data_IF_430343041496
#
_entry.id   IF_430343041496
#
_cell.length_a   1.000
_cell.length_b   1.000
_cell.length_c   1.000
_cell.angle_alpha   90.00
_cell.angle_beta   90.00
_cell.angle_gamma   90.00
#
_symmetry.space_group_name_H-M   'P 1'
#
loop_
_entity.id
_entity.type
_entity.pdbx_description
1 polymer ?
#
# COMPACT_ATOMS: atom_id res chain seq x y z
N UNK A 1 -24.27 -23.29 -8.61
CA UNK A 1 -23.23 -22.12 -8.40
C UNK A 1 -21.74 -23.05 -8.29
N UNK A 2 -20.71 -22.73 -8.37
CA UNK A 2 -19.65 -23.74 -8.40
C UNK A 2 -18.34 -22.49 -7.73
N UNK A 3 -18.87 -22.65 -6.14
CA UNK A 3 -17.65 -22.05 -5.57
C UNK A 3 -16.71 -23.25 -4.56
N UNK A 4 -15.70 -23.09 -4.48
CA UNK A 4 -14.70 -23.78 -3.65
C UNK A 4 -14.14 -23.29 -2.64
N UNK A 5 -15.10 -23.50 -1.61
CA UNK A 5 -14.62 -23.43 -0.28
C UNK A 5 -14.41 -24.59 0.67
N UNK A 6 -12.69 -24.51 1.14
CA UNK A 6 -12.44 -25.49 1.89
C UNK A 6 -12.96 -25.62 3.19
N UNK A 7 -13.30 -26.90 3.65
CA UNK A 7 -14.07 -27.14 5.20
C UNK A 7 -13.69 -26.53 6.32
N UNK A 8 -12.44 -26.39 6.20
CA UNK A 8 -11.93 -26.00 7.48
C UNK A 8 -12.21 -23.96 7.66
N UNK A 9 -12.38 -23.94 6.44
CA UNK A 9 -13.12 -22.06 6.27
C UNK A 9 -13.64 -21.61 6.86
N UNK A 10 -13.94 -21.07 8.31
CA UNK A 10 -14.97 -20.11 9.24
C UNK A 10 -15.54 -19.32 8.39
N UNK A 11 -16.74 -19.05 8.04
CA UNK A 11 -17.68 -17.95 7.27
C UNK A 11 -18.78 -17.08 8.21
N UNK A 12 -18.70 -16.01 8.56
CA UNK A 12 -19.59 -15.60 9.54
C UNK A 12 -20.92 -15.11 9.15
N UNK A 13 -21.82 -14.77 10.03
CA UNK A 13 -23.33 -14.57 9.42
C UNK A 13 -23.51 -13.95 8.41
N UNK A 14 -24.33 -14.02 7.46
CA UNK A 14 -24.86 -13.11 6.59
C UNK A 14 -23.92 -12.64 5.55
N UNK A 15 -22.69 -13.53 5.44
CA UNK A 15 -21.66 -12.92 4.24
C UNK A 15 -22.25 -13.86 3.36
N UNK A 16 -22.22 -12.94 2.44
CA UNK A 16 -22.94 -13.22 0.65
C UNK A 16 -21.16 -13.67 -0.24
N UNK A 17 -21.11 -14.55 -1.05
CA UNK A 17 -19.95 -15.20 -2.03
C UNK A 17 -20.61 -15.25 -3.72
N UNK A 18 -20.07 -15.04 -4.03
CA UNK A 18 -20.23 -14.74 -5.52
C UNK A 18 -19.93 -16.31 -6.08
N UNK A 19 -19.83 -15.98 -7.71
CA UNK A 19 -19.80 -17.55 -8.09
C UNK A 19 -18.15 -17.67 -8.45
N UNK A 20 -18.00 -18.97 -8.56
CA UNK A 20 -16.71 -19.41 -8.76
C UNK A 20 -15.20 -18.68 -8.41
N UNK A 21 -16.08 -18.56 -6.81
CA UNK A 21 -14.72 -18.04 -5.55
C UNK A 21 -14.39 -19.45 -4.72
N UNK A 22 -12.83 -19.22 -4.92
CA UNK A 22 -11.63 -20.05 -3.85
C UNK A 22 -11.81 -19.33 -2.71
N UNK A 23 -12.32 -20.24 -1.58
CA UNK A 23 -11.78 -20.06 -0.35
C UNK A 23 -10.53 -20.91 0.04
N UNK A 24 -9.76 -20.87 0.58
CA UNK A 24 -8.79 -22.10 0.89
C UNK A 24 -8.86 -22.20 2.25
N UNK A 25 -7.92 -23.23 2.90
CA UNK A 25 -7.94 -23.84 4.19
C UNK A 25 -7.55 -22.59 5.11
N UNK A 26 -8.16 -22.72 6.49
CA UNK A 26 -8.03 -22.06 7.29
C UNK A 26 -8.32 -20.50 7.21
N UNK A 27 -9.17 -20.41 6.62
CA UNK A 27 -9.45 -18.83 6.17
C UNK A 27 -10.83 -18.35 7.32
N UNK A 28 -10.30 -17.32 8.23
CA UNK A 28 -11.29 -16.46 8.55
C UNK A 28 -11.72 -15.55 7.58
N UNK A 29 -13.28 -15.31 8.00
CA UNK A 29 -14.21 -14.28 7.25
C UNK A 29 -15.60 -14.04 8.20
N UNK A 30 -15.45 -12.89 8.52
CA UNK A 30 -16.32 -12.45 9.64
C UNK A 30 -17.61 -11.73 8.98
N UNK A 31 -18.27 -11.43 10.23
CA UNK A 31 -20.01 -11.35 9.69
C UNK A 31 -20.49 -10.58 8.17
N UNK A 32 -21.37 -10.12 7.93
CA UNK A 32 -21.56 -9.51 7.06
C UNK A 32 -20.81 -9.08 5.72
N UNK A 33 -19.74 -9.95 5.39
CA UNK A 33 -18.66 -9.65 4.42
C UNK A 33 -19.41 -9.69 3.06
N UNK A 34 -19.21 -8.69 1.75
CA UNK A 34 -19.39 -9.42 0.78
C UNK A 34 -18.42 -10.04 -0.23
N UNK A 35 -18.30 -10.77 -0.91
CA UNK A 35 -16.89 -11.56 -1.43
C UNK A 35 -17.89 -11.55 -3.42
N UNK A 36 -17.10 -11.10 -4.30
CA UNK A 36 -17.92 -10.96 -5.71
C UNK A 36 -17.18 -12.36 -6.31
N UNK A 37 -17.01 -12.12 -7.33
CA UNK A 37 -17.16 -13.14 -8.42
C UNK A 37 -15.65 -13.53 -8.87
N UNK A 38 -15.52 -14.58 -8.71
CA UNK A 38 -13.87 -15.03 -9.29
C UNK A 38 -12.78 -14.60 -8.57
N UNK A 39 -13.18 -14.24 -7.28
CA UNK A 39 -12.15 -13.72 -5.89
C UNK A 39 -11.48 -15.25 -5.63
N UNK A 40 -10.20 -14.88 -4.85
CA UNK A 40 -9.05 -16.31 -4.26
C UNK A 40 -8.60 -15.59 -3.36
N UNK A 41 -8.95 -16.54 -2.31
CA UNK A 41 -8.36 -16.22 -0.97
C UNK A 41 -8.08 -17.39 -0.29
N UNK A 42 -6.58 -17.12 -0.17
CA UNK A 42 -5.02 -18.26 0.35
C UNK A 42 -5.40 -18.49 1.76
N UNK A 43 -5.14 -19.49 1.82
CA UNK A 43 -5.26 -20.20 3.14
C UNK A 43 -4.84 -19.20 4.14
N UNK A 44 -5.03 -19.49 5.07
CA UNK A 44 -5.31 -19.11 7.06
C UNK A 44 -5.54 -17.38 6.74
N UNK A 45 -6.22 -16.55 5.68
CA UNK A 45 -6.31 -15.31 5.42
C UNK A 45 -7.01 -14.93 6.57
N UNK A 46 -7.20 -13.95 7.25
CA UNK A 46 -8.20 -13.37 7.88
C UNK A 46 -8.70 -12.09 7.75
N UNK A 47 -10.02 -12.25 7.53
CA UNK A 47 -10.70 -11.10 6.97
C UNK A 47 -12.07 -10.37 8.01
N UNK A 48 -11.98 -9.41 8.23
CA UNK A 48 -12.50 -8.98 9.49
C UNK A 48 -13.85 -9.00 8.97
N UNK A 49 -14.99 -7.85 9.89
CA UNK A 49 -16.46 -7.98 9.43
C UNK A 49 -16.49 -6.80 8.60
N UNK A 50 -17.65 -6.74 7.89
CA UNK A 50 -18.36 -5.60 7.15
C UNK A 50 -17.24 -5.48 5.56
N UNK A 51 -16.51 -6.56 5.57
CA UNK A 51 -15.61 -6.22 4.58
C UNK A 51 -15.99 -6.53 3.32
N UNK A 52 -15.80 -5.60 2.27
CA UNK A 52 -15.71 -6.08 0.73
C UNK A 52 -15.19 -6.14 0.00
N UNK A 53 -15.27 -7.37 -0.72
CA UNK A 53 -14.16 -8.16 -1.88
C UNK A 53 -14.87 -8.06 -3.15
N UNK A 54 -14.24 -6.88 -4.30
CA UNK A 54 -14.94 -7.21 -5.40
C UNK A 54 -14.43 -8.19 -6.33
N UNK A 55 -15.02 -8.20 -7.68
CA UNK A 55 -14.91 -9.54 -8.82
C UNK A 55 -13.16 -9.26 -8.80
N UNK A 56 -12.50 -10.77 -9.22
CA UNK A 56 -11.02 -11.24 -9.63
C UNK A 56 -10.06 -11.06 -8.63
N UNK A 57 -10.63 -10.14 -6.90
CA UNK A 57 -9.74 -9.53 -5.85
C UNK A 57 -8.70 -11.17 -5.66
N UNK A 58 -7.35 -10.70 -5.63
CA UNK A 58 -6.81 -12.16 -5.00
C UNK A 58 -5.76 -11.77 -3.58
N UNK A 59 -6.51 -12.59 -2.82
CA UNK A 59 -6.03 -12.23 -1.18
C UNK A 59 -5.42 -13.07 -0.21
N UNK A 60 -4.33 -12.79 0.27
CA UNK A 60 -3.01 -13.79 0.82
C UNK A 60 -2.07 -14.36 -0.47
N UNK A 61 -1.98 -13.81 -1.39
CA UNK A 61 -1.12 -14.53 -2.31
C UNK A 61 0.33 -14.88 -1.80
N UNK A 62 0.78 -15.64 -1.96
CA UNK A 62 2.49 -16.05 -1.79
C UNK A 62 3.35 -15.21 -2.65
N UNK A 63 4.37 -14.42 -2.55
CA UNK A 63 5.14 -14.52 -3.63
C UNK A 63 6.19 -15.13 -4.12
N UNK A 64 6.05 -14.95 -5.20
CA UNK A 64 7.09 -15.80 -6.23
C UNK A 64 8.14 -15.06 -6.67
N UNK A 65 9.68 -15.30 -6.39
CA UNK A 65 10.89 -15.05 -6.42
C UNK A 65 11.46 -15.48 -7.75
N UNK A 66 11.73 -14.58 -8.56
CA UNK A 66 12.34 -15.20 -9.52
C UNK A 66 13.77 -15.45 -9.46
N UNK A 67 14.51 -16.02 -10.07
CA UNK A 67 16.12 -16.88 -9.97
C UNK A 67 17.10 -15.31 -9.65
N UNK A 68 16.75 -14.29 -10.01
CA UNK A 68 17.58 -12.75 -10.46
C UNK A 68 16.91 -12.05 -9.41
N UNK A 69 16.10 -12.41 -8.54
CA UNK A 69 15.23 -11.25 -7.72
C UNK A 69 15.83 -11.03 -6.18
N UNK A 70 16.04 -9.73 -5.73
CA UNK A 70 16.79 -9.13 -4.69
C UNK A 70 15.98 -8.58 -3.79
N UNK A 71 14.49 -8.63 -3.89
CA UNK A 71 13.44 -8.25 -2.76
C UNK A 71 12.82 -9.25 -2.66
N UNK A 72 12.85 -10.12 -3.06
CA UNK A 72 11.92 -11.19 -2.70
C UNK A 72 12.54 -12.33 -2.46
N UNK A 73 12.57 -12.74 -1.30
CA UNK A 73 13.26 -14.23 -0.56
C UNK A 73 12.49 -15.45 -1.34
N UNK A 74 13.31 -16.52 -2.11
CA UNK A 74 12.69 -17.25 -2.77
C UNK A 74 12.64 -18.52 -1.46
N UNK A 75 11.59 -19.28 -1.32
CA UNK A 75 11.05 -19.96 -0.69
C UNK A 75 10.64 -19.85 0.74
N UNK A 76 10.41 -18.06 1.73
CA UNK A 76 9.95 -18.12 2.12
C UNK A 76 8.20 -17.90 2.28
N UNK A 77 8.43 -18.69 3.39
CA UNK A 77 6.23 -18.76 3.64
C UNK A 77 6.03 -17.85 4.55
N UNK A 78 5.30 -16.73 3.70
CA UNK A 78 4.94 -15.62 4.93
C UNK A 78 3.54 -15.99 5.34
N UNK A 79 3.53 -15.10 7.07
CA UNK A 79 2.81 -15.23 7.29
C UNK A 79 0.63 -15.27 6.82
N UNK A 80 -0.28 -15.64 6.95
CA UNK A 80 -1.55 -14.96 6.59
C UNK A 80 -1.62 -13.63 6.52
N UNK A 81 -2.18 -12.86 5.28
CA UNK A 81 -2.89 -11.73 5.78
C UNK A 81 -3.83 -11.24 6.41
N UNK A 82 -4.01 -11.02 7.15
CA UNK A 82 -4.86 -9.55 8.54
C UNK A 82 -5.73 -8.50 7.34
N UNK A 83 -6.95 -8.35 7.23
CA UNK A 83 -7.98 -7.41 6.98
C UNK A 83 -8.54 -7.27 7.96
N UNK A 84 -8.57 -5.71 8.24
CA UNK A 84 -9.57 -5.33 9.23
C UNK A 84 -10.79 -4.82 9.06
N UNK A 85 -12.17 -4.60 9.61
CA UNK A 85 -13.38 -4.47 9.24
C UNK A 85 -13.69 -3.02 8.57
N UNK A 86 -14.68 -3.57 7.85
CA UNK A 86 -14.95 -2.75 6.83
C UNK A 86 -14.64 -1.91 5.46
N UNK A 87 -13.31 -2.91 5.64
CA UNK A 87 -12.48 -2.40 4.37
C UNK A 87 -12.91 -3.26 2.85
N UNK A 88 -12.15 -2.25 2.20
CA UNK A 88 -12.82 -2.33 0.61
C UNK A 88 -11.56 -2.80 0.05
N UNK A 89 -11.73 -4.18 -0.97
CA UNK A 89 -10.84 -4.41 -1.83
C UNK A 89 -11.42 -4.51 -3.50
N UNK A 90 -11.11 -3.71 -4.37
CA UNK A 90 -11.75 -3.46 -5.86
C UNK A 90 -11.14 -4.40 -6.43
N UNK A 91 -11.62 -4.30 -7.48
CA UNK A 91 -11.77 -5.41 -8.76
C UNK A 91 -10.32 -5.74 -9.16
N UNK A 92 -10.35 -6.65 -9.19
CA UNK A 92 -8.67 -7.24 -10.14
C UNK A 92 -7.74 -6.88 -8.63
N UNK A 93 -7.68 -6.21 -7.48
CA UNK A 93 -6.87 -5.85 -6.51
C UNK A 93 -6.11 -6.87 -5.85
N UNK A 94 -4.29 -7.04 -5.69
CA UNK A 94 -4.08 -8.06 -5.06
C UNK A 94 -3.56 -7.47 -3.81
N UNK A 95 -3.60 -8.54 -2.96
CA UNK A 95 -2.83 -8.42 -1.27
C UNK A 95 -2.03 -9.53 -0.95
N UNK A 96 -0.96 -9.59 -0.92
CA UNK A 96 0.04 -10.29 -0.61
C UNK A 96 -0.36 -10.59 0.45
N UNK A 97 0.34 -12.31 1.17
CA UNK A 97 0.58 -12.81 2.22
C UNK A 97 1.56 -11.90 2.89
N UNK A 98 1.61 -11.89 4.09
CA UNK A 98 2.17 -11.14 5.55
C UNK A 98 1.52 -9.52 5.46
N UNK A 99 0.59 -9.47 4.86
CA UNK A 99 0.06 -7.86 4.63
C UNK A 99 -0.62 -7.47 5.87
N UNK A 100 -1.00 -6.57 6.90
CA UNK A 100 -1.78 -6.44 7.49
C UNK A 100 -2.41 -4.84 7.11
N UNK A 101 -3.66 -4.85 7.11
CA UNK A 101 -4.55 -3.81 6.39
C UNK A 101 -5.59 -3.29 7.68
N UNK A 102 -5.23 -1.96 7.99
CA UNK A 102 -6.38 -1.64 9.03
C UNK A 102 -7.93 -1.58 8.74
N UNK A 103 -8.40 -1.24 10.12
CA UNK A 103 -9.95 -1.00 9.49
C UNK A 103 -10.16 0.11 8.45
N UNK A 104 -11.14 -0.05 7.52
CA UNK A 104 -11.98 0.43 6.64
C UNK A 104 -10.55 1.17 5.55
N UNK A 105 -9.95 0.58 5.25
CA UNK A 105 -8.96 0.90 4.15
C UNK A 105 -9.68 0.15 3.19
N UNK A 106 -9.07 1.14 2.16
CA UNK A 106 -9.31 1.30 0.50
C UNK A 106 -8.51 0.56 0.15
N UNK A 107 -8.50 -0.62 -0.66
CA UNK A 107 -7.59 -0.85 -2.30
C UNK A 107 -8.16 -1.00 -3.23
N UNK A 108 -8.24 -0.09 -4.00
CA UNK A 108 -9.32 -0.20 -4.98
C UNK A 108 -8.52 -0.70 -6.37
N UNK A 109 -9.83 -0.59 -7.22
CA UNK A 109 -9.42 -1.38 -8.53
C UNK A 109 -8.10 -1.82 -9.06
N UNK A 110 -7.59 -3.23 -9.48
CA UNK A 110 -6.30 -3.35 -9.50
C UNK A 110 -4.79 -3.29 -8.96
N UNK A 111 -5.40 -2.44 -8.00
CA UNK A 111 -3.62 -2.18 -6.88
C UNK A 111 -3.25 -2.87 -6.64
N UNK A 112 -2.16 -3.26 -6.49
CA UNK A 112 -0.81 -4.08 -5.99
C UNK A 112 -0.23 -3.98 -4.07
N UNK A 113 -1.04 -4.85 -3.10
CA UNK A 113 0.04 -4.70 -2.44
C UNK A 113 0.52 -5.56 -1.67
N UNK A 114 2.01 -5.82 -2.14
CA UNK A 114 2.68 -6.64 -1.68
C UNK A 114 3.04 -7.26 -0.46
N UNK A 115 3.65 -8.05 -0.38
CA UNK A 115 4.34 -9.02 0.96
C UNK A 115 5.05 -7.75 1.94
N UNK A 116 4.42 -8.05 3.50
CA UNK A 116 5.02 -7.74 4.16
C UNK A 116 4.59 -6.25 4.48
N UNK A 117 3.63 -5.78 3.74
CA UNK A 117 2.90 -4.47 3.88
C UNK A 117 2.30 -3.93 5.31
N UNK A 118 2.51 -2.97 5.73
CA UNK A 118 1.47 -2.38 7.10
C UNK A 118 0.53 -1.69 6.69
N UNK A 119 -0.65 -1.05 6.43
CA UNK A 119 -1.39 -0.06 6.45
C UNK A 119 -2.38 0.05 7.56
N UNK A 120 -2.17 1.50 8.09
CA UNK A 120 -3.13 2.12 8.85
C UNK A 120 -4.31 2.44 8.57
N UNK A 121 -5.46 2.87 9.46
CA UNK A 121 -6.82 2.59 9.42
C UNK A 121 -6.97 4.09 8.77
N UNK A 122 -8.24 3.81 7.61
CA UNK A 122 -8.93 4.61 6.80
C UNK A 122 -8.20 5.01 5.84
N UNK A 123 -7.03 4.30 5.36
CA UNK A 123 -5.76 4.99 4.32
C UNK A 123 -6.62 4.61 3.61
N UNK A 124 -6.51 5.38 1.82
CA UNK A 124 -6.81 5.07 0.86
C UNK A 124 -6.11 4.68 -0.26
N UNK A 125 -5.53 3.73 -1.29
CA UNK A 125 -4.52 2.82 -1.60
C UNK A 125 -5.33 2.88 -3.25
N UNK A 126 -5.04 3.66 -4.19
CA UNK A 126 -5.89 4.23 -4.90
C UNK A 126 -5.89 3.37 -5.94
N UNK A 127 -6.23 3.53 -7.22
CA UNK A 127 -6.58 2.55 -8.42
C UNK A 127 -5.08 2.40 -9.04
N UNK A 128 -4.90 1.48 -9.24
CA UNK A 128 -3.54 1.02 -10.17
C UNK A 128 -2.49 1.07 -9.47
N UNK A 129 -1.96 1.88 -7.90
CA UNK A 129 -1.57 1.81 -6.96
C UNK A 129 -0.38 0.65 -6.79
N UNK A 130 0.74 0.91 -6.98
CA UNK A 130 2.05 -0.24 -6.90
C UNK A 130 2.64 -0.22 -5.38
N UNK A 131 2.38 -0.48 -3.86
CA UNK A 131 2.89 -0.85 -2.93
C UNK A 131 4.17 -2.10 -2.70
N UNK A 132 5.36 -1.72 -3.04
CA UNK A 132 5.97 -2.55 -3.16
C UNK A 132 6.24 -2.79 -1.63
N UNK A 133 6.92 -4.43 -1.47
CA UNK A 133 7.09 -4.89 -0.27
C UNK A 133 7.96 -4.49 1.18
N UNK A 134 7.22 -4.88 2.56
CA UNK A 134 8.24 -3.98 3.09
C UNK A 134 8.05 -2.71 3.76
N UNK A 135 6.76 -2.05 3.55
CA UNK A 135 5.79 -0.54 3.10
C UNK A 135 5.06 -0.57 4.25
N UNK A 136 6.06 0.32 5.32
CA UNK A 136 4.69 0.52 6.48
C UNK A 136 4.31 2.27 6.07
N UNK A 137 2.30 2.07 5.90
CA UNK A 137 1.75 3.30 5.68
C UNK A 137 0.90 3.43 7.03
N UNK A 138 0.67 4.75 7.21
CA UNK A 138 0.39 5.25 8.64
C UNK A 138 -1.49 5.45 7.91
N UNK A 139 -2.13 6.19 9.35
CA UNK A 139 -3.38 6.03 9.04
C UNK A 139 -4.34 7.56 8.26
N UNK A 140 -4.95 7.62 7.53
CA UNK A 140 -6.05 8.26 7.03
C UNK A 140 -5.10 9.00 6.00
N UNK A 141 -4.29 8.11 5.41
CA UNK A 141 -3.11 8.28 4.49
C UNK A 141 -4.35 8.66 2.88
N UNK A 142 -3.57 9.15 1.65
CA UNK A 142 -4.16 9.28 0.03
C UNK A 142 -3.56 8.76 -0.36
N UNK A 143 -2.93 7.76 -0.81
CA UNK A 143 -1.97 7.25 -2.29
C UNK A 143 -2.84 7.14 -3.60
N UNK A 144 -2.28 8.35 -4.54
CA UNK A 144 -3.37 8.51 -5.61
C UNK A 144 -3.19 7.48 -6.48
N UNK A 145 -4.16 7.32 -7.65
CA UNK A 145 -4.39 6.37 -8.76
C UNK A 145 -2.64 6.51 -9.71
N UNK A 146 -1.86 5.41 -10.09
CA UNK A 146 -0.90 4.98 -10.43
C UNK A 146 0.36 5.06 -9.85
N UNK A 147 0.38 6.02 -8.36
CA UNK A 147 1.35 5.95 -7.56
C UNK A 147 2.33 4.43 -7.08
N UNK A 148 3.89 5.32 -7.52
CA UNK A 148 4.46 3.99 -6.88
C UNK A 148 5.03 4.22 -5.67
N UNK A 149 5.05 3.08 -4.70
CA UNK A 149 5.89 3.14 -3.73
C UNK A 149 7.16 2.45 -3.41
N UNK A 150 8.52 2.38 -3.28
CA UNK A 150 9.29 1.25 -3.35
C UNK A 150 9.23 1.06 -2.50
N UNK A 151 10.05 -0.29 -2.02
CA UNK A 151 10.19 -1.27 -1.07
C UNK A 151 11.07 -0.46 0.06
N UNK A 152 10.50 -0.68 1.34
CA UNK A 152 11.38 0.09 2.81
C UNK A 152 11.23 1.29 2.81
N UNK A 153 9.69 1.80 2.36
CA UNK A 153 9.51 3.15 2.32
C UNK A 153 8.76 3.00 4.11
N UNK A 154 8.68 4.22 4.23
CA UNK A 154 7.66 4.21 5.51
C UNK A 154 7.18 5.73 5.25
N UNK A 155 5.69 6.27 5.68
CA UNK A 155 4.67 6.92 5.39
C UNK A 155 4.13 7.27 6.48
N UNK A 156 4.16 8.44 7.23
CA UNK A 156 3.35 8.37 8.57
C UNK A 156 1.90 8.34 8.30
N UNK A 157 1.14 9.73 8.98
CA UNK A 157 0.05 9.59 9.38
C UNK A 157 -0.51 10.71 7.92
N UNK A 158 -1.40 10.58 7.60
CA UNK A 158 -2.16 11.84 6.96
C UNK A 158 -1.52 12.21 5.99
N UNK A 159 -1.25 11.61 5.21
CA UNK A 159 0.16 11.98 4.17
C UNK A 159 -0.44 11.58 2.43
N UNK A 160 -0.34 12.78 1.50
CA UNK A 160 -1.15 12.52 0.55
C UNK A 160 0.35 12.52 -0.80
N UNK A 161 -0.11 11.16 -1.17
CA UNK A 161 0.71 10.98 -2.51
C UNK A 161 0.20 11.14 -3.61
N UNK A 162 0.35 12.09 -4.38
CA UNK A 162 -0.79 12.18 -5.59
C UNK A 162 -0.51 11.34 -7.08
N UNK A 163 -1.17 11.54 -7.86
CA UNK A 163 -1.15 10.44 -8.90
C UNK A 163 0.12 10.22 -9.84
N UNK A 164 0.24 8.70 -10.10
CA UNK A 164 1.66 8.86 -11.21
C UNK A 164 2.89 9.32 -10.19
N UNK A 165 3.01 9.50 -8.42
CA UNK A 165 3.96 9.99 -8.24
C UNK A 165 4.91 8.67 -7.62
N UNK A 166 6.39 8.68 -7.73
CA UNK A 166 7.31 7.71 -8.04
C UNK A 166 7.83 7.73 -6.91
N UNK A 167 8.05 6.59 -6.05
CA UNK A 167 9.56 6.47 -5.03
C UNK A 167 10.44 5.63 -5.29
N UNK A 168 11.84 5.98 -5.09
CA UNK A 168 13.01 4.55 -5.49
C UNK A 168 14.17 4.19 -4.38
N UNK A 169 14.66 3.43 -4.43
CA UNK A 169 14.99 2.64 -3.26
C UNK A 169 16.71 2.17 -3.40
N UNK A 170 16.95 2.06 -4.59
CA UNK A 170 18.14 1.97 -5.07
C UNK A 170 19.00 2.47 -5.96
N UNK A 171 20.16 4.00 -5.51
CA UNK A 171 20.94 4.82 -6.14
C UNK A 171 21.90 3.82 -7.27
N UNK A 172 21.91 2.62 -7.11
CA UNK A 172 23.05 2.34 -8.06
C UNK A 172 22.20 1.80 -9.28
N UNK A 173 20.69 1.87 -9.38
CA UNK A 173 20.23 1.63 -10.44
C UNK A 173 20.44 -0.28 -11.25
N UNK A 174 20.43 -1.11 -10.27
CA UNK A 174 21.00 -2.55 -11.00
C UNK A 174 22.11 -2.74 -10.81
N UNK A 175 22.84 -1.99 -10.95
CA UNK A 175 24.27 -2.20 -10.81
C UNK A 175 25.17 -2.26 -9.60
N UNK A 176 26.16 -3.01 -9.46
CA UNK A 176 27.07 -2.97 -8.18
C UNK A 176 26.07 -4.74 -7.55
N UNK A 177 27.21 -5.55 -6.75
CA UNK A 177 26.76 -6.06 -6.45
C UNK A 177 26.13 -6.24 -5.23
N UNK A 178 27.11 -5.26 -4.21
CA UNK A 178 26.53 -5.10 -2.83
C UNK A 178 24.99 -3.99 -2.73
N UNK A 179 24.96 -3.29 -3.17
CA UNK A 179 23.81 -2.09 -3.80
C UNK A 179 22.15 -2.43 -2.95
N UNK A 180 22.07 -4.39 -2.45
CA UNK A 180 21.30 -4.70 -1.60
C UNK A 180 21.08 -4.20 0.21
N UNK A 181 22.49 -3.96 -0.02
CA UNK A 181 22.80 -3.22 1.38
C UNK A 181 22.46 -1.87 2.12
N UNK A 182 22.74 -1.17 0.81
CA UNK A 182 21.93 0.32 0.69
C UNK A 182 20.79 0.61 0.38
N UNK A 183 20.01 -0.35 -0.30
CA UNK A 183 18.42 -0.15 -0.45
C UNK A 183 17.93 0.59 0.54
N UNK A 184 17.30 1.84 0.22
CA UNK A 184 16.70 2.86 1.65
C UNK A 184 15.99 3.28 0.80
N UNK A 185 13.87 3.05 1.07
CA UNK A 185 13.09 3.60 0.77
C UNK A 185 12.93 5.00 1.07
N UNK A 186 11.95 5.48 0.98
CA UNK A 186 11.39 7.14 1.42
C UNK A 186 11.07 7.16 2.53
N UNK A 187 11.03 8.48 3.41
CA UNK A 187 10.15 8.37 4.71
C UNK A 187 9.42 9.62 4.09
N UNK A 188 8.40 9.49 4.72
CA UNK A 188 7.16 10.84 4.69
C UNK A 188 6.94 10.84 5.73
N UNK A 189 7.07 11.82 6.31
CA UNK A 189 6.32 11.96 7.75
C UNK A 189 4.67 12.41 7.86
N UNK A 190 4.02 12.59 9.24
CA UNK A 190 3.01 12.60 9.07
C UNK A 190 2.76 14.29 7.93
N UNK A 191 1.57 13.91 7.12
CA UNK A 191 0.87 15.53 6.88
C UNK A 191 2.14 15.57 5.62
N UNK A 192 2.67 14.93 5.10
CA UNK A 192 4.07 15.14 4.23
C UNK A 192 3.07 14.90 2.85
N UNK A 193 3.32 15.38 1.81
CA UNK A 193 2.65 15.21 0.34
C UNK A 193 3.84 14.97 -0.34
N UNK A 194 3.28 14.45 -1.47
CA UNK A 194 4.56 14.06 -2.75
C UNK A 194 3.33 14.64 -4.10
N UNK A 195 3.55 15.78 -5.10
CA UNK A 195 2.59 15.82 -5.95
C UNK A 195 2.84 15.59 -6.86
N UNK A 196 1.49 15.49 -8.08
CA UNK A 196 1.66 14.82 -9.81
C UNK A 196 3.32 14.83 -9.87
N UNK A 197 3.50 13.43 -10.44
CA UNK A 197 4.27 13.12 -11.36
C UNK A 197 5.80 13.45 -10.61
N UNK A 198 6.16 13.45 -9.32
CA UNK A 198 6.97 13.80 -8.55
C UNK A 198 7.60 12.83 -8.14
N UNK A 199 9.36 12.62 -8.59
CA UNK A 199 9.61 11.46 -8.33
C UNK A 199 11.09 12.20 -7.03
N UNK A 200 10.82 11.24 -6.01
CA UNK A 200 11.35 10.83 -5.07
C UNK A 200 12.56 9.88 -4.59
N UNK A 201 13.97 10.22 -4.86
CA UNK A 201 15.42 9.48 -5.04
C UNK A 201 15.53 8.92 -3.55
N UNK A 202 16.03 7.55 -3.65
CA UNK A 202 16.49 6.74 -2.37
C UNK A 202 16.47 7.12 -1.45
N UNK A 203 16.52 6.73 -0.01
CA UNK A 203 16.18 7.82 1.36
C UNK A 203 16.04 9.33 1.26
N UNK A 204 15.56 9.75 0.64
CA UNK A 204 15.05 11.25 1.04
C UNK A 204 14.10 11.24 2.08
N UNK A 205 13.81 12.03 2.75
CA UNK A 205 13.13 12.41 3.70
C UNK A 205 11.80 13.91 3.52
N UNK A 206 10.81 13.28 3.73
CA UNK A 206 9.73 14.62 3.56
C UNK A 206 9.43 14.66 5.32
N UNK A 207 9.59 15.69 5.38
CA UNK A 207 9.54 15.89 6.98
C UNK A 207 7.69 16.44 7.18
N UNK A 208 7.37 16.73 8.75
CA UNK A 208 6.04 17.25 8.71
C UNK A 208 5.39 17.98 7.73
N UNK A 209 4.63 17.91 7.50
CA UNK A 209 4.19 18.89 6.22
C UNK A 209 4.47 19.26 5.37
N UNK A 210 5.76 19.24 5.02
CA UNK A 210 7.34 19.06 3.78
C UNK A 210 5.95 18.73 2.64
N UNK A 211 6.38 19.43 1.54
CA UNK A 211 5.80 18.76 -0.06
C UNK A 211 6.55 19.45 -1.34
N UNK A 212 6.52 18.27 -2.08
CA UNK A 212 6.94 18.29 -3.11
C UNK A 212 5.79 18.80 -3.96
N UNK A 213 6.08 19.94 -4.91
CA UNK A 213 5.48 19.96 -5.92
C UNK A 213 5.31 19.23 -7.11
N UNK A 214 4.23 19.29 -8.10
CA UNK A 214 3.90 18.94 -8.80
C UNK A 214 5.30 18.69 -9.97
N UNK A 215 5.65 17.32 -10.62
CA UNK A 215 6.88 17.29 -11.33
C UNK A 215 8.29 17.71 -10.75
N UNK A 216 8.34 17.36 -9.58
CA UNK A 216 9.41 17.51 -8.54
C UNK A 216 10.69 16.55 -8.24
N UNK A 217 11.73 16.65 -9.11
CA UNK A 217 12.81 15.21 -8.65
C UNK A 217 13.45 15.95 -7.28
N UNK A 218 13.23 15.19 -6.18
CA UNK A 218 13.49 15.32 -4.58
C UNK A 218 15.03 14.63 -4.10
N UNK A 219 15.63 15.58 -4.98
CA UNK A 219 17.38 15.28 -5.00
C UNK A 219 17.84 15.47 -3.34
N UNK A 220 17.27 16.27 -2.35
CA UNK A 220 17.44 16.35 -1.46
C UNK A 220 16.15 16.41 0.04
N UNK A 221 16.33 16.15 1.33
CA UNK A 221 15.33 16.15 2.04
C UNK A 221 14.61 17.40 2.29
N UNK A 222 12.83 17.13 2.04
CA UNK A 222 12.52 18.48 2.58
C UNK A 222 12.11 18.79 3.68
N UNK A 223 12.48 20.27 4.13
CA UNK A 223 12.18 20.51 5.48
C UNK A 223 11.05 20.77 5.92
N UNK A 224 10.45 20.55 7.02
CA UNK A 224 9.54 20.91 7.56
C UNK A 224 8.60 22.50 7.46
N UNK A 225 7.25 21.55 6.94
CA UNK A 225 6.20 23.04 6.48
C UNK A 225 6.80 23.41 5.16
N UNK A 226 7.65 23.05 4.37
CA UNK A 226 8.61 24.05 3.51
C UNK A 226 7.45 23.19 1.91
N UNK A 227 7.69 24.21 0.93
CA UNK A 227 7.14 23.41 -0.77
C UNK A 227 8.88 23.36 -1.46
N UNK A 228 8.82 22.54 -1.99
CA UNK A 228 10.22 21.96 -2.94
C UNK A 228 9.50 21.90 -4.02
N UNK A 229 9.95 22.59 -4.92
CA UNK A 229 9.69 22.58 -6.89
C UNK A 229 10.89 22.27 -7.33
N UNK A 230 10.98 21.91 -8.86
CA UNK A 230 11.73 21.58 -10.03
C UNK A 230 12.89 20.59 -9.57
N UNK A 231 13.69 20.28 -10.55
CA UNK A 231 14.47 19.48 -10.95
C UNK A 231 16.04 19.94 -11.30
N UNK A 232 16.81 19.69 -10.35
CA UNK A 232 16.76 19.26 -9.17
C UNK A 232 15.68 20.40 -8.52
N UNK A 233 15.32 19.89 -7.22
CA UNK A 233 13.67 20.16 -6.21
C UNK A 233 14.61 21.47 -5.32
N UNK A 234 13.78 22.70 -5.67
CA UNK A 234 14.79 23.76 -4.28
C UNK A 234 13.28 24.09 -3.59
N UNK A 235 14.03 24.38 -2.58
CA UNK A 235 12.68 25.39 -1.78
C UNK A 235 12.08 26.43 -2.22
N UNK A 236 10.73 26.65 -2.28
CA UNK A 236 10.17 27.58 -3.12
C UNK A 236 9.70 28.63 -2.01
N UNK A 237 9.29 27.79 -1.03
CA UNK A 237 8.39 28.82 -0.23
C UNK A 237 7.72 27.81 1.36
N UNK A 238 7.15 28.48 1.81
CA UNK A 238 6.62 27.98 3.32
C UNK A 238 5.32 27.24 3.05
N UNK A 239 4.85 26.16 3.41
CA UNK A 239 3.43 25.60 3.19
C UNK A 239 2.20 26.83 3.53
N UNK A 240 1.37 27.07 3.38
CA UNK A 240 0.68 28.02 3.91
C UNK A 240 -0.14 27.49 4.86
N UNK A 241 -0.31 28.67 5.90
CA UNK A 241 -0.82 28.12 7.14
C UNK A 241 -2.12 27.23 7.46
N UNK A 242 -3.16 27.38 6.45
CA UNK A 242 -4.50 26.86 6.67
C UNK A 242 -4.33 25.19 5.93
N UNK A 243 -3.17 24.73 5.19
CA UNK A 243 -2.43 23.79 4.56
C UNK A 243 -2.19 22.81 5.65
N UNK A 244 -1.66 23.44 6.92
CA UNK A 244 -0.61 22.40 7.90
C UNK A 244 -1.61 21.65 8.44
N UNK A 245 -1.31 20.67 8.86
CA UNK A 245 -2.00 19.58 9.34
C UNK A 245 -2.62 20.24 10.96
N UNK A 246 -2.13 20.49 11.37
CA UNK A 246 -2.51 21.06 12.76
C UNK A 246 -3.95 21.83 12.44
N UNK A 247 -3.88 22.95 11.48
CA UNK A 247 -5.21 23.56 11.19
C UNK A 247 -6.11 23.11 10.07
N UNK A 248 -6.05 21.68 10.24
CA UNK A 248 -7.09 20.84 9.69
C UNK A 248 -8.07 20.38 10.70
N UNK A 249 -9.28 20.30 10.69
CA UNK A 249 -10.66 19.85 11.29
C UNK A 249 -10.55 18.71 10.70
N UNK A 250 -11.10 17.66 11.81
CA UNK A 250 -11.50 16.38 11.70
C UNK A 250 -12.43 16.17 10.66
#
# INVERSE_FOLDING_TARGET
MHNIVHPSAQIGNGTQIGHYTVIEADTFIGDGCVIGHHVVIHAGSKIGASVRIDDHAVIGKQPVSARRSKTTVAGRQLAPVVIGDNAIIGTGAIVYAGCRLGAGVLVADTASVREDVVVGDYTIIGRNATIENRVTIGTRCKIMTDAYICSFSEIGDDCFIAPCAATSNDNYAGRWKERTKFYKGVTVRSGGRIGVNATTLPGRVIEPDGMAAAGTVVTRDIPEGKVVCGNPGKVLRPVPSNQLLRNQEE
#
